data_IF_839830533320
#
_entry.id   IF_839830533320
#
_cell.length_a   1.000
_cell.length_b   1.000
_cell.length_c   1.000
_cell.angle_alpha   90.00
_cell.angle_beta   90.00
_cell.angle_gamma   90.00
#
_symmetry.space_group_name_H-M   'P 1'
#
loop_
_entity.id
_entity.type
_entity.pdbx_description
1 polymer ?
#
# COMPACT_ATOMS: atom_id res chain seq x y z
N UNK A 1 46.05 -30.84 39.59
CA UNK A 1 45.27 -31.22 38.75
C UNK A 1 43.92 -30.37 38.55
N UNK A 2 44.26 -29.34 37.57
CA UNK A 2 42.90 -28.23 37.09
C UNK A 2 42.72 -28.78 36.30
N UNK A 3 41.37 -29.06 36.06
CA UNK A 3 40.04 -29.49 34.89
C UNK A 3 39.71 -27.99 34.35
N UNK A 4 39.98 -27.97 33.34
CA UNK A 4 39.74 -26.80 32.22
C UNK A 4 37.93 -27.14 32.15
N UNK A 5 37.32 -26.13 32.40
CA UNK A 5 36.01 -26.10 31.46
C UNK A 5 36.08 -24.84 30.92
N UNK A 6 35.29 -25.50 29.25
CA UNK A 6 35.63 -24.55 28.37
C UNK A 6 34.37 -23.94 28.59
N UNK A 7 34.11 -22.33 28.00
CA UNK A 7 32.74 -22.39 27.91
C UNK A 7 31.88 -22.87 26.76
N UNK A 8 30.49 -23.34 27.43
CA UNK A 8 29.81 -23.60 26.71
C UNK A 8 29.09 -23.05 25.61
N UNK A 9 29.10 -23.53 24.22
CA UNK A 9 28.23 -23.11 22.94
C UNK A 9 27.66 -22.28 22.75
N UNK A 10 26.87 -21.05 22.38
CA UNK A 10 26.50 -20.64 21.70
C UNK A 10 25.19 -21.72 20.97
N UNK A 11 24.14 -22.26 21.47
CA UNK A 11 23.35 -22.76 20.68
C UNK A 11 21.99 -22.09 19.75
N UNK A 12 22.14 -21.28 18.24
CA UNK A 12 21.13 -21.08 17.35
C UNK A 12 20.21 -22.35 17.38
N UNK A 13 19.00 -22.89 17.78
CA UNK A 13 18.11 -23.37 17.38
C UNK A 13 16.95 -22.60 16.73
N UNK A 14 17.02 -22.97 15.49
CA UNK A 14 16.50 -22.23 14.23
C UNK A 14 14.60 -22.99 14.65
N UNK A 15 13.73 -22.69 15.12
CA UNK A 15 12.35 -23.02 15.11
C UNK A 15 11.41 -22.21 13.95
N UNK A 16 11.12 -22.78 12.84
CA UNK A 16 10.69 -22.21 11.45
C UNK A 16 9.21 -21.65 12.37
N UNK A 17 8.98 -20.44 11.82
CA UNK A 17 7.43 -19.78 11.55
C UNK A 17 6.64 -19.39 13.19
N UNK A 18 7.02 -18.16 13.31
CA UNK A 18 5.93 -17.71 14.45
C UNK A 18 6.42 -16.23 14.40
N UNK A 19 5.43 -14.85 13.95
CA UNK A 19 5.74 -13.37 13.95
C UNK A 19 5.61 -12.99 15.34
N UNK A 20 6.77 -12.98 15.93
CA UNK A 20 6.70 -11.86 17.48
C UNK A 20 8.07 -11.82 17.93
N UNK A 21 8.00 -10.45 18.52
CA UNK A 21 9.03 -10.01 18.48
C UNK A 21 10.29 -10.92 19.87
N UNK A 22 11.17 -11.74 19.67
CA UNK A 22 12.07 -12.26 20.38
C UNK A 22 12.93 -11.11 20.79
N UNK A 23 13.19 -11.22 22.39
CA UNK A 23 13.83 -10.60 23.49
C UNK A 23 15.60 -11.20 23.20
N UNK A 24 16.49 -10.61 22.87
CA UNK A 24 17.84 -11.25 22.93
C UNK A 24 18.80 -10.92 23.97
N UNK A 25 19.39 -11.43 24.71
CA UNK A 25 20.57 -11.32 25.37
C UNK A 25 21.50 -11.45 24.68
N UNK A 26 22.39 -9.73 24.74
CA UNK A 26 23.75 -9.95 24.41
C UNK A 26 24.73 -9.37 25.24
N UNK A 27 25.64 -9.79 25.78
CA UNK A 27 26.58 -9.22 26.58
C UNK A 27 26.32 -8.38 27.74
N UNK A 28 24.84 -9.07 28.37
CA UNK A 28 24.19 -8.35 29.61
C UNK A 28 22.72 -7.27 28.99
N UNK A 29 22.87 -7.51 27.93
CA UNK A 29 22.10 -5.33 27.29
C UNK A 29 20.83 -6.64 26.58
N UNK A 30 20.12 -6.30 27.19
CA UNK A 30 18.51 -6.65 26.66
C UNK A 30 18.02 -5.34 25.35
N UNK A 31 17.96 -6.06 24.00
CA UNK A 31 17.44 -5.69 22.88
C UNK A 31 16.66 -6.75 21.98
N UNK A 32 15.55 -5.62 21.59
CA UNK A 32 14.62 -5.78 20.66
C UNK A 32 15.03 -6.25 19.41
N UNK A 33 14.54 -7.18 18.53
CA UNK A 33 15.01 -7.97 17.07
C UNK A 33 13.66 -7.51 16.38
N UNK A 34 13.39 -6.37 15.89
CA UNK A 34 12.77 -5.93 14.64
C UNK A 34 13.26 -5.98 13.64
N UNK A 35 12.43 -6.47 11.96
CA UNK A 35 13.93 -6.80 10.67
C UNK A 35 15.00 -6.72 10.59
N UNK A 36 15.63 -7.36 11.69
CA UNK A 36 17.14 -7.63 11.80
C UNK A 36 18.16 -6.93 12.24
N UNK A 37 17.47 -5.15 12.47
CA UNK A 37 18.18 -4.77 14.06
C UNK A 37 18.10 -4.31 15.20
N UNK A 38 18.87 -4.50 15.81
CA UNK A 38 19.42 -4.83 17.12
C UNK A 38 19.33 -3.15 17.89
N UNK A 39 17.89 -3.58 18.78
CA UNK A 39 18.21 -1.69 19.31
C UNK A 39 18.23 -1.80 21.23
N UNK A 40 19.26 -1.77 21.16
CA UNK A 40 19.16 -1.70 22.86
C UNK A 40 18.70 -0.57 23.80
N UNK A 41 18.12 -1.16 25.18
CA UNK A 41 18.06 -0.74 25.45
C UNK A 41 18.41 0.06 26.64
N UNK A 42 18.80 0.87 27.18
CA UNK A 42 19.24 1.22 28.63
C UNK A 42 18.95 1.13 29.89
N UNK A 43 18.00 -0.17 30.16
CA UNK A 43 17.69 -0.65 31.05
C UNK A 43 18.06 -1.74 31.62
N UNK A 44 18.82 -1.95 33.26
CA UNK A 44 19.67 -2.85 33.16
C UNK A 44 18.59 -3.85 33.52
N UNK A 45 19.25 -5.57 32.75
CA UNK A 45 18.75 -6.62 33.22
C UNK A 45 17.40 -7.01 34.42
N UNK A 46 17.67 -6.31 35.55
CA UNK A 46 17.34 -6.57 36.82
C UNK A 46 15.41 -5.94 36.38
N UNK A 47 15.65 -4.85 35.79
CA UNK A 47 14.13 -3.96 35.79
C UNK A 47 13.55 -4.63 34.52
N UNK A 48 14.34 -5.41 33.54
CA UNK A 48 13.50 -5.38 32.45
C UNK A 48 13.32 -7.47 32.57
N UNK A 49 14.01 -7.55 33.69
CA UNK A 49 13.61 -9.43 34.04
C UNK A 49 12.20 -9.20 35.00
N UNK A 50 12.01 -8.63 35.44
CA UNK A 50 10.81 -8.53 35.89
C UNK A 50 9.38 -8.03 35.07
N UNK A 51 9.58 -7.59 34.43
CA UNK A 51 8.40 -7.22 33.14
C UNK A 51 8.21 -8.50 31.70
N UNK A 52 9.69 -9.04 31.64
CA UNK A 52 9.56 -10.34 30.52
C UNK A 52 9.94 -11.68 31.19
N UNK A 53 9.56 -11.67 32.71
CA UNK A 53 9.81 -13.19 33.44
C UNK A 53 7.86 -12.72 33.27
N UNK A 54 7.46 -12.38 33.85
CA UNK A 54 5.73 -11.86 33.97
C UNK A 54 5.18 -12.29 32.40
N UNK A 55 5.56 -11.33 31.57
CA UNK A 55 5.40 -12.30 30.09
C UNK A 55 5.69 -13.58 29.43
N UNK A 56 6.53 -14.39 30.49
CA UNK A 56 6.83 -15.41 30.37
C UNK A 56 5.94 -16.26 30.95
N UNK A 57 5.72 -15.73 32.25
CA UNK A 57 4.90 -16.74 32.75
C UNK A 57 3.43 -17.29 32.90
N UNK A 58 2.69 -15.84 32.04
CA UNK A 58 1.18 -15.95 31.69
C UNK A 58 0.54 -16.55 30.54
N UNK A 59 1.40 -17.26 29.83
CA UNK A 59 1.07 -18.06 28.25
C UNK A 59 0.99 -16.79 27.46
N UNK A 60 0.09 -17.38 26.09
CA UNK A 60 -0.09 -16.49 25.13
C UNK A 60 -1.45 -15.84 25.50
N UNK A 61 -1.32 -14.86 25.76
CA UNK A 61 -2.30 -14.28 25.78
C UNK A 61 -4.09 -14.37 25.43
N UNK A 62 -4.45 -15.37 26.32
CA UNK A 62 -5.54 -16.42 26.15
C UNK A 62 -6.12 -16.60 27.79
N UNK A 63 -7.10 -16.16 27.77
CA UNK A 63 -8.01 -16.08 29.12
C UNK A 63 -8.25 -15.02 30.42
N UNK A 64 -7.41 -13.91 29.71
CA UNK A 64 -7.88 -12.86 30.12
C UNK A 64 -9.07 -12.38 30.57
N UNK A 65 -9.68 -12.58 31.44
CA UNK A 65 -11.11 -11.52 31.73
C UNK A 65 -10.91 -10.08 32.34
N UNK A 66 -12.51 -10.14 32.06
CA UNK A 66 -12.66 -8.68 32.93
C UNK A 66 -12.11 -8.04 34.21
N UNK A 67 -11.62 -9.43 35.16
CA UNK A 67 -11.42 -9.35 36.47
C UNK A 67 -9.15 -8.81 36.31
N UNK A 68 -8.91 -8.90 35.13
CA UNK A 68 -7.45 -8.75 35.41
C UNK A 68 -7.04 -7.38 34.79
N UNK A 69 -8.06 -6.58 34.54
CA UNK A 69 -8.19 -5.07 33.98
C UNK A 69 -7.14 -4.36 35.16
N UNK A 70 -6.88 -4.02 36.38
CA UNK A 70 -6.56 -3.60 37.33
C UNK A 70 -4.96 -3.97 37.66
N UNK A 71 -4.95 -5.42 37.40
CA UNK A 71 -3.73 -6.01 37.62
C UNK A 71 -2.67 -5.78 36.19
N UNK A 72 -3.30 -5.99 35.33
CA UNK A 72 -2.38 -5.71 33.34
C UNK A 72 -2.14 -4.77 33.62
N UNK A 73 -2.99 -3.44 33.66
CA UNK A 73 -2.78 -1.90 33.73
C UNK A 73 -1.33 -1.79 35.07
N UNK A 74 -1.60 -2.01 35.79
CA UNK A 74 -0.07 -1.89 37.20
C UNK A 74 0.90 -2.66 36.73
N UNK A 75 0.91 -4.17 36.07
CA UNK A 75 2.40 -4.93 35.99
C UNK A 75 2.94 -4.16 34.25
N UNK A 76 1.94 -3.62 33.34
CA UNK A 76 2.44 -3.27 32.15
C UNK A 76 2.40 -1.86 31.87
N UNK A 77 3.02 -1.01 32.64
CA UNK A 77 3.20 0.58 32.49
C UNK A 77 3.67 0.99 31.33
N UNK A 78 4.04 0.10 30.00
CA UNK A 78 4.28 0.07 28.92
C UNK A 78 3.37 0.29 28.17
N UNK A 79 2.76 1.57 27.68
CA UNK A 79 1.41 1.40 26.35
C UNK A 79 1.74 1.03 25.50
N UNK A 80 3.17 0.41 24.94
CA UNK A 80 3.40 -0.36 23.59
C UNK A 80 2.95 -1.65 24.15
N UNK A 81 3.23 -2.26 25.42
CA UNK A 81 2.88 -3.41 25.82
C UNK A 81 1.64 -3.66 25.71
N UNK A 82 1.02 -2.93 27.18
CA UNK A 82 -0.76 -3.06 26.72
C UNK A 82 -1.41 -2.76 25.59
N UNK A 83 -0.86 -2.09 24.42
CA UNK A 83 -1.59 -2.25 22.82
C UNK A 83 -1.42 -3.29 22.26
N UNK A 84 -0.37 -3.89 22.41
CA UNK A 84 0.02 -4.93 21.60
C UNK A 84 -0.68 -6.51 22.49
N UNK A 85 -0.82 -6.41 23.42
CA UNK A 85 -1.75 -6.98 24.56
C UNK A 85 -3.04 -7.14 24.10
N UNK A 86 -3.63 -5.84 24.15
CA UNK A 86 -5.27 -5.54 23.60
C UNK A 86 -5.38 -5.98 22.46
N UNK A 87 -4.40 -6.56 21.18
CA UNK A 87 -4.18 -6.92 20.12
C UNK A 87 -4.11 -8.63 20.11
N UNK A 88 -4.34 -9.26 21.31
CA UNK A 88 -4.73 -10.64 21.34
C UNK A 88 -5.73 -10.70 22.69
N UNK A 89 -6.32 -10.01 23.13
CA UNK A 89 -7.76 -10.13 24.00
C UNK A 89 -9.12 -10.66 23.21
N UNK A 90 -9.34 -11.92 23.99
CA UNK A 90 -10.70 -12.29 23.16
C UNK A 90 -11.97 -11.56 24.27
N UNK A 91 -11.70 -12.01 25.36
CA UNK A 91 -13.16 -11.03 26.47
C UNK A 91 -13.06 -9.97 26.30
N UNK A 92 -14.48 -9.53 25.75
CA UNK A 92 -14.96 -8.40 25.20
C UNK A 92 -15.59 -7.47 26.70
N UNK A 93 -15.41 -8.10 27.87
CA UNK A 93 -15.86 -7.27 28.96
C UNK A 93 -14.63 -6.38 29.41
N UNK A 94 -13.24 -7.50 29.29
CA UNK A 94 -12.25 -6.30 29.47
C UNK A 94 -11.56 -5.78 28.22
N UNK A 95 -12.04 -5.83 26.80
CA UNK A 95 -11.97 -5.11 25.73
C UNK A 95 -12.70 -3.79 25.79
N UNK A 96 -13.81 -3.91 26.36
CA UNK A 96 -14.67 -2.66 27.14
C UNK A 96 -13.74 -1.54 28.31
N UNK A 97 -13.38 -2.47 29.05
CA UNK A 97 -12.44 -1.81 30.00
C UNK A 97 -11.42 -1.27 29.86
N UNK A 98 -10.38 -1.74 28.97
CA UNK A 98 -9.54 -0.61 28.07
C UNK A 98 -10.20 0.46 27.27
N UNK A 99 -11.05 -0.04 26.65
CA UNK A 99 -11.26 1.51 25.75
C UNK A 99 -11.93 2.36 26.48
N UNK A 100 -12.34 2.47 27.46
CA UNK A 100 -12.89 3.23 28.44
C UNK A 100 -11.91 4.08 29.56
N UNK A 101 -10.75 3.03 30.05
CA UNK A 101 -10.25 3.25 31.37
C UNK A 101 -8.76 3.82 31.32
N UNK A 102 -7.95 2.94 30.06
CA UNK A 102 -7.09 3.00 30.07
C UNK A 102 -6.65 4.53 29.79
N UNK A 103 -5.26 4.44 30.72
CA UNK A 103 -4.75 5.98 30.36
C UNK A 103 -4.22 6.31 28.96
N UNK A 104 -3.72 5.54 28.56
CA UNK A 104 -3.44 6.16 26.84
C UNK A 104 -4.21 5.94 25.97
N UNK A 105 -4.13 6.81 25.04
CA UNK A 105 -5.36 6.72 24.13
C UNK A 105 -4.91 5.55 23.05
N UNK A 106 -3.60 5.44 22.71
CA UNK A 106 -3.75 4.15 21.53
C UNK A 106 -4.12 3.49 22.01
N UNK A 107 -3.58 2.84 23.30
CA UNK A 107 -4.19 1.54 23.91
C UNK A 107 -6.10 1.40 23.77
N UNK A 108 -6.39 2.54 24.11
CA UNK A 108 -8.10 3.06 23.96
C UNK A 108 -8.41 2.48 22.67
N UNK A 109 -7.56 2.94 21.74
CA UNK A 109 -8.17 2.99 20.50
C UNK A 109 -8.09 1.51 19.69
N UNK A 110 -6.92 0.89 20.33
CA UNK A 110 -6.93 -0.42 19.88
C UNK A 110 -8.27 -1.09 20.37
N UNK A 111 -8.11 -1.17 21.75
CA UNK A 111 -9.15 -1.69 22.44
C UNK A 111 -10.66 -1.47 21.37
N UNK A 112 -10.90 -0.23 21.10
CA UNK A 112 -12.34 0.84 20.38
C UNK A 112 -12.53 -0.72 19.29
N UNK A 113 -11.25 -1.08 18.74
CA UNK A 113 -10.99 -1.67 17.21
C UNK A 113 -11.60 -3.08 17.14
N UNK A 114 -11.74 -3.65 18.50
CA UNK A 114 -12.14 -4.86 18.77
C UNK A 114 -13.12 -4.74 19.47
N UNK A 115 -13.85 -3.99 20.02
CA UNK A 115 -15.26 -3.87 20.66
C UNK A 115 -16.22 -4.36 19.17
N UNK A 116 -17.31 -5.49 20.11
CA UNK A 116 -18.09 -5.79 19.38
C UNK A 116 -19.84 -4.63 19.46
N UNK A 117 -19.66 -4.47 20.56
CA UNK A 117 -20.70 -3.30 21.46
C UNK A 117 -21.01 -2.42 20.60
N UNK A 118 -22.14 -2.13 19.62
CA UNK A 118 -22.18 -0.98 18.90
C UNK A 118 -22.76 0.46 19.64
N UNK A 119 -23.59 -0.24 20.88
CA UNK A 119 -23.83 0.98 21.57
C UNK A 119 -23.00 1.73 22.24
N UNK A 120 -22.17 0.76 23.20
CA UNK A 120 -20.56 1.69 23.77
C UNK A 120 -19.97 2.13 22.39
N UNK A 121 -19.31 1.74 21.24
CA UNK A 121 -18.60 1.94 20.22
C UNK A 121 -19.53 3.70 19.82
N UNK A 122 -21.17 3.71 19.78
CA UNK A 122 -21.43 4.75 19.26
C UNK A 122 -21.36 5.78 20.61
N UNK A 123 -21.03 5.15 21.85
CA UNK A 123 -21.29 6.21 22.75
C UNK A 123 -19.44 7.22 22.97
N UNK A 124 -18.96 6.26 22.70
CA UNK A 124 -17.18 6.21 22.77
C UNK A 124 -17.27 7.39 21.25
N UNK A 125 -17.87 7.71 20.39
CA UNK A 125 -17.48 8.40 18.98
C UNK A 125 -18.14 9.46 19.53
N UNK A 126 -19.43 9.54 20.11
CA UNK A 126 -20.30 10.97 20.66
C UNK A 126 -19.09 11.65 22.13
N UNK A 127 -18.51 10.59 22.53
CA UNK A 127 -18.42 11.33 23.73
C UNK A 127 -16.70 11.59 24.53
N UNK A 128 -15.64 10.73 23.43
CA UNK A 128 -14.64 10.49 23.93
C UNK A 128 -14.04 12.27 23.34
N UNK A 129 -12.79 12.19 24.83
CA UNK A 129 -11.93 13.30 24.77
C UNK A 129 -11.20 13.30 23.46
N UNK A 130 -10.52 12.58 23.36
CA UNK A 130 -9.50 11.78 22.26
C UNK A 130 -10.25 11.94 20.67
N UNK A 131 -9.40 12.41 20.17
CA UNK A 131 -9.46 12.40 18.68
C UNK A 131 -9.62 10.99 17.66
N UNK A 132 -8.11 10.29 18.06
CA UNK A 132 -7.84 9.18 17.85
C UNK A 132 -8.87 8.42 17.99
N UNK A 133 -8.98 8.07 19.35
CA UNK A 133 -10.10 7.50 19.63
C UNK A 133 -11.95 7.34 19.49
N UNK A 134 -11.91 8.66 18.97
CA UNK A 134 -13.72 8.68 18.39
C UNK A 134 -12.95 8.43 16.84
N UNK A 135 -11.83 8.72 15.79
CA UNK A 135 -11.80 8.17 14.81
C UNK A 135 -11.92 6.23 14.47
N UNK A 136 -11.26 6.01 15.39
CA UNK A 136 -11.44 4.67 15.89
C UNK A 136 -12.74 4.33 15.92
N UNK A 137 -13.72 4.39 16.58
CA UNK A 137 -14.85 4.18 17.04
C UNK A 137 -15.71 4.67 15.74
N UNK A 138 -15.91 5.74 15.54
CA UNK A 138 -16.78 6.33 14.02
C UNK A 138 -16.41 5.49 12.91
N UNK A 139 -15.28 4.87 12.64
CA UNK A 139 -15.17 4.21 11.49
C UNK A 139 -15.33 2.68 11.91
N UNK A 140 -15.79 2.08 12.79
CA UNK A 140 -17.23 1.11 12.98
C UNK A 140 -18.34 1.67 13.01
N UNK A 141 -18.54 2.59 12.56
CA UNK A 141 -20.67 3.09 12.72
C UNK A 141 -21.08 2.87 11.60
N UNK A 142 -21.80 1.77 11.91
CA UNK A 142 -23.24 1.98 10.26
C UNK A 142 -24.27 2.88 10.40
N UNK A 143 -24.70 3.14 11.44
CA UNK A 143 -25.94 3.78 12.18
C UNK A 143 -26.41 5.45 11.77
N UNK A 144 -26.45 5.65 10.38
CA UNK A 144 -26.78 6.49 9.65
C UNK A 144 -27.10 7.87 10.69
N UNK A 145 -28.12 8.10 11.43
CA UNK A 145 -28.40 9.02 12.31
C UNK A 145 -27.08 9.79 13.24
N UNK A 146 -26.62 8.68 13.68
CA UNK A 146 -25.19 9.09 14.31
C UNK A 146 -24.21 9.11 13.21
N UNK A 147 -23.96 8.94 12.25
CA UNK A 147 -22.54 9.42 11.04
C UNK A 147 -23.34 10.72 11.13
N UNK A 148 -24.55 11.00 10.64
CA UNK A 148 -24.97 12.36 10.50
C UNK A 148 -24.63 13.87 12.04
N UNK A 149 -24.95 12.87 13.42
CA UNK A 149 -24.52 13.84 14.36
C UNK A 149 -23.01 13.93 14.23
N UNK A 150 -22.45 12.72 13.77
CA UNK A 150 -20.86 13.23 14.37
C UNK A 150 -19.88 14.26 12.89
N UNK A 151 -20.70 14.18 12.16
CA UNK A 151 -20.43 15.00 11.00
C UNK A 151 -20.53 16.57 11.43
N UNK A 152 -22.07 16.57 12.24
CA UNK A 152 -22.46 18.03 12.74
C UNK A 152 -22.01 18.61 13.66
N UNK A 153 -21.62 17.58 14.99
CA UNK A 153 -21.05 18.44 16.22
C UNK A 153 -19.64 17.81 15.97
N UNK A 154 -19.09 17.09 15.52
CA UNK A 154 -17.21 16.72 16.03
C UNK A 154 -16.37 17.92 15.95
N UNK A 155 -15.75 18.08 16.15
CA UNK A 155 -15.10 19.44 16.29
C UNK A 155 -13.44 18.98 15.41
N UNK A 156 -13.11 17.79 15.26
CA UNK A 156 -12.25 17.49 14.76
C UNK A 156 -12.60 17.06 13.07
N UNK A 157 -11.40 17.76 12.10
CA UNK A 157 -11.73 17.20 10.79
C UNK A 157 -11.89 15.75 9.80
N UNK A 158 -10.82 15.04 10.59
CA UNK A 158 -10.85 13.81 10.68
C UNK A 158 -11.69 13.03 10.84
N UNK A 159 -12.77 12.97 12.08
CA UNK A 159 -13.87 12.35 12.30
C UNK A 159 -15.16 12.38 11.60
N UNK A 160 -14.86 13.93 10.86
CA UNK A 160 -16.35 14.62 10.06
C UNK A 160 -15.62 13.59 9.17
N UNK A 161 -14.80 14.02 8.73
CA UNK A 161 -14.07 12.81 7.08
C UNK A 161 -14.71 11.42 7.14
N UNK A 162 -14.52 10.97 8.33
CA UNK A 162 -14.75 9.28 8.28
C UNK A 162 -16.53 9.11 8.60
N UNK A 163 -16.24 9.71 9.03
CA UNK A 163 -18.20 10.06 9.11
C UNK A 163 -19.13 10.08 7.85
N UNK A 164 -18.55 11.39 7.02
CA UNK A 164 -18.76 11.48 5.80
C UNK A 164 -18.72 10.68 4.61
N UNK A 165 -17.39 9.67 4.65
CA UNK A 165 -17.16 8.43 4.16
C UNK A 165 -17.80 7.88 4.00
N UNK A 166 -18.99 7.46 5.05
CA UNK A 166 -19.65 6.46 5.37
C UNK A 166 -21.50 7.45 5.18
N UNK A 167 -21.49 8.48 5.44
CA UNK A 167 -23.26 8.82 5.20
C UNK A 167 -24.04 8.40 3.85
N UNK A 168 -24.90 8.12 3.74
CA UNK A 168 -26.04 7.77 2.31
C UNK A 168 -27.23 8.95 2.15
N UNK A 169 -27.01 9.67 2.80
CA UNK A 169 -28.38 10.91 2.77
C UNK A 169 -27.53 11.83 1.44
N UNK A 170 -27.69 11.89 0.77
CA UNK A 170 -27.64 12.27 -0.67
C UNK A 170 -27.57 13.88 -0.61
N UNK A 171 -28.63 14.21 -0.21
CA UNK A 171 -29.00 15.71 0.17
C UNK A 171 -27.88 16.18 1.34
N UNK A 172 -27.73 15.41 2.17
CA UNK A 172 -26.44 16.44 3.03
C UNK A 172 -25.22 15.79 2.56
N UNK A 173 -24.88 14.69 1.74
CA UNK A 173 -23.47 14.68 0.80
C UNK A 173 -23.45 16.14 0.23
N UNK A 174 -24.57 16.42 -0.72
CA UNK A 174 -24.62 17.71 -1.51
C UNK A 174 -24.24 18.68 -0.83
N UNK A 175 -24.62 19.22 0.54
CA UNK A 175 -24.44 20.44 1.21
C UNK A 175 -23.38 20.73 1.27
N UNK A 176 -22.53 19.34 2.12
CA UNK A 176 -21.26 19.10 2.22
C UNK A 176 -19.91 19.33 1.30
N UNK A 177 -20.64 18.99 -0.05
CA UNK A 177 -19.67 18.89 -0.94
C UNK A 177 -19.41 20.24 -1.34
N UNK A 178 -20.16 21.27 -1.19
CA UNK A 178 -20.72 22.80 -1.75
C UNK A 178 -20.20 23.38 -0.19
N UNK A 179 -19.71 23.51 1.10
CA UNK A 179 -20.12 24.62 2.06
C UNK A 179 -19.37 24.31 2.61
N UNK A 180 -18.63 22.78 2.93
CA UNK A 180 -17.57 22.30 4.45
C UNK A 180 -16.29 23.21 3.97
N UNK A 181 -16.16 23.67 5.07
CA UNK A 181 -15.00 24.56 5.25
C UNK A 181 -13.51 24.02 4.89
N UNK A 182 -13.53 22.37 5.25
CA UNK A 182 -12.34 21.38 4.96
C UNK A 182 -12.47 20.79 4.13
N UNK A 183 -11.51 20.72 3.20
CA UNK A 183 -11.16 20.03 1.67
C UNK A 183 -11.45 18.89 1.59
N UNK A 184 -10.93 18.32 2.71
CA UNK A 184 -11.14 16.87 2.80
C UNK A 184 -12.50 15.70 3.17
N UNK A 185 -13.07 16.78 3.68
CA UNK A 185 -14.65 16.59 4.27
C UNK A 185 -15.51 16.65 2.99
N UNK A 186 -15.48 18.09 2.21
CA UNK A 186 -15.80 18.18 0.61
C UNK A 186 -15.33 16.97 -0.42
N UNK A 187 -14.29 16.15 -0.43
CA UNK A 187 -14.06 15.54 -0.79
C UNK A 187 -14.45 13.69 -0.93
N UNK A 188 -14.54 13.68 0.96
CA UNK A 188 -15.35 12.80 0.71
C UNK A 188 -16.62 12.46 0.79
N UNK A 189 -17.57 13.63 0.67
CA UNK A 189 -18.78 14.19 0.13
C UNK A 189 -19.08 13.86 -1.25
N UNK A 190 -17.80 14.08 -2.06
CA UNK A 190 -17.74 14.50 -3.71
C UNK A 190 -17.76 12.69 -3.69
N UNK A 191 -17.30 11.86 -3.20
CA UNK A 191 -16.57 10.22 -3.22
C UNK A 191 -17.92 9.69 -3.34
N UNK A 192 -18.82 10.30 -2.96
CA UNK A 192 -20.26 9.72 -2.06
C UNK A 192 -21.56 9.80 -2.97
N UNK A 193 -21.28 11.22 -4.00
CA UNK A 193 -22.29 11.52 -4.76
C UNK A 193 -22.58 10.56 -5.93
N UNK A 194 -23.95 10.72 -6.21
CA UNK A 194 -24.62 10.05 -7.25
C UNK A 194 -25.08 10.73 -8.33
N UNK A 195 -25.55 11.98 -7.72
CA UNK A 195 -26.43 13.19 -8.48
C UNK A 195 -25.90 13.69 -10.00
N UNK A 196 -25.87 12.81 -11.11
CA UNK A 196 -24.67 13.77 -12.08
C UNK A 196 -24.84 15.17 -12.31
N UNK A 197 -25.86 16.11 -11.80
CA UNK A 197 -26.21 17.41 -12.14
C UNK A 197 -25.16 18.04 -11.30
N UNK A 198 -25.08 17.40 -9.78
CA UNK A 198 -24.74 17.83 -8.64
C UNK A 198 -23.12 17.87 -8.99
N UNK A 199 -22.72 16.43 -9.56
CA UNK A 199 -21.29 16.14 -9.86
C UNK A 199 -21.14 17.52 -10.74
N UNK A 200 -21.50 17.86 -12.19
CA UNK A 200 -21.33 18.62 -12.86
C UNK A 200 -21.03 20.40 -12.69
N UNK A 201 -22.02 20.31 -11.73
CA UNK A 201 -21.86 21.78 -10.59
C UNK A 201 -20.68 21.88 -9.98
N UNK A 202 -20.09 20.66 -9.27
CA UNK A 202 -18.78 20.90 -8.49
C UNK A 202 -17.25 20.77 -9.85
N UNK A 203 -17.49 20.49 -10.33
CA UNK A 203 -16.54 20.33 -11.80
C UNK A 203 -16.47 21.76 -11.86
N UNK A 204 -16.88 23.09 -11.46
CA UNK A 204 -16.72 24.48 -11.62
C UNK A 204 -16.27 24.84 -10.41
N UNK A 205 -15.74 24.03 -9.38
CA UNK A 205 -14.98 24.47 -8.25
C UNK A 205 -13.45 24.86 -8.78
N UNK A 206 -13.53 25.93 -7.80
CA UNK A 206 -11.84 26.36 -7.32
C UNK A 206 -10.77 25.08 -7.09
N UNK A 207 -11.10 24.51 -6.41
CA UNK A 207 -10.33 23.33 -5.85
C UNK A 207 -10.25 22.18 -6.81
N UNK A 208 -8.83 22.14 -7.23
CA UNK A 208 -8.58 20.92 -8.20
C UNK A 208 -9.18 19.33 -7.65
N UNK A 209 -8.73 19.28 -6.55
CA UNK A 209 -9.02 17.98 -6.25
C UNK A 209 -10.57 17.61 -6.03
N UNK A 210 -11.31 18.78 -6.20
CA UNK A 210 -12.96 18.38 -6.06
C UNK A 210 -12.88 18.24 -7.18
N UNK A 211 -12.75 18.79 -8.31
CA UNK A 211 -13.03 18.69 -10.04
C UNK A 211 -12.51 17.13 -10.40
N UNK A 212 -11.38 16.82 -9.49
CA UNK A 212 -10.55 15.63 -9.89
C UNK A 212 -11.56 14.59 -9.72
N UNK A 213 -12.33 14.63 -8.12
CA UNK A 213 -12.95 13.69 -7.77
C UNK A 213 -14.19 13.30 -8.99
N UNK A 214 -14.79 15.02 -8.69
CA UNK A 214 -15.77 15.10 -9.48
C UNK A 214 -15.87 14.67 -11.34
N UNK A 215 -14.83 14.96 -11.72
CA UNK A 215 -14.65 14.20 -12.95
C UNK A 215 -14.14 12.38 -12.63
N UNK A 216 -14.07 11.63 -12.11
CA UNK A 216 -13.94 10.12 -11.91
C UNK A 216 -15.02 9.69 -11.49
N UNK A 217 -16.26 10.75 -11.26
CA UNK A 217 -17.51 10.37 -10.50
C UNK A 217 -18.49 10.79 -11.86
N UNK A 218 -18.12 11.41 -12.71
CA UNK A 218 -19.25 11.75 -13.91
C UNK A 218 -19.52 10.80 -14.93
N UNK A 219 -20.27 10.69 -15.42
CA UNK A 219 -20.21 9.72 -16.85
C UNK A 219 -21.18 10.15 -18.10
N UNK A 220 -20.23 11.45 -18.41
CA UNK A 220 -20.87 12.42 -19.55
C UNK A 220 -19.39 12.59 -19.85
N UNK A 221 -19.82 11.95 -21.01
CA UNK A 221 -17.84 11.98 -22.00
C UNK A 221 -17.32 12.91 -22.99
N UNK A 222 -18.49 14.01 -23.11
CA UNK A 222 -18.52 15.28 -23.47
C UNK A 222 -17.30 16.34 -22.85
N UNK A 223 -18.23 15.96 -21.08
CA UNK A 223 -17.48 17.02 -20.29
C UNK A 223 -16.19 16.07 -19.95
N UNK A 224 -16.13 14.86 -19.77
CA UNK A 224 -14.46 14.29 -19.74
C UNK A 224 -13.61 14.58 -20.40
N UNK A 225 -13.84 15.11 -21.56
CA UNK A 225 -12.80 15.22 -23.44
C UNK A 225 -12.71 16.82 -22.70
N UNK A 226 -13.38 17.81 -22.77
CA UNK A 226 -13.57 18.76 -22.01
C UNK A 226 -12.41 19.10 -21.34
N UNK A 227 -12.48 18.69 -20.46
CA UNK A 227 -11.66 18.68 -18.92
C UNK A 227 -10.03 18.29 -19.28
N UNK A 228 -10.35 17.03 -19.95
CA UNK A 228 -9.21 16.58 -20.64
C UNK A 228 -7.86 17.20 -21.30
N UNK A 229 -8.46 17.90 -22.13
CA UNK A 229 -8.17 18.80 -23.31
C UNK A 229 -7.41 19.88 -22.37
N UNK A 230 -8.09 21.01 -21.44
CA UNK A 230 -7.74 22.01 -21.18
C UNK A 230 -8.33 22.58 -19.80
N UNK A 231 -7.86 21.05 -18.72
CA UNK A 231 -8.39 21.53 -17.34
C UNK A 231 -7.04 22.36 -16.57
N UNK A 232 -6.64 23.50 -16.40
CA UNK A 232 -4.73 24.24 -16.24
C UNK A 232 -4.62 23.01 -15.08
N UNK A 233 -5.36 22.06 -13.82
CA UNK A 233 -4.26 21.49 -13.39
C UNK A 233 -3.80 20.10 -13.76
N UNK A 234 -2.56 19.58 -14.12
CA UNK A 234 -2.67 18.65 -14.77
C UNK A 234 -2.96 17.32 -13.97
N UNK A 235 -3.09 17.12 -12.91
CA UNK A 235 -4.20 16.00 -12.20
C UNK A 235 -5.39 15.96 -12.63
N UNK A 236 -5.93 16.78 -13.13
CA UNK A 236 -7.43 16.69 -13.49
C UNK A 236 -7.63 16.79 -14.76
N UNK A 237 -6.31 16.89 -15.21
CA UNK A 237 -6.36 16.66 -16.73
C UNK A 237 -6.18 15.03 -17.30
N UNK A 238 -5.83 14.44 -16.34
CA UNK A 238 -4.83 12.82 -16.29
C UNK A 238 -5.53 12.16 -16.23
N UNK A 239 -6.71 12.41 -14.60
CA UNK A 239 -8.05 12.04 -13.79
C UNK A 239 -8.73 11.84 -15.64
N UNK A 240 -9.20 13.02 -15.96
CA UNK A 240 -9.96 13.09 -17.25
C UNK A 240 -9.98 12.17 -18.48
N UNK A 241 -8.41 12.23 -18.51
CA UNK A 241 -7.80 11.38 -19.55
C UNK A 241 -8.04 9.60 -19.41
N UNK A 242 -8.17 9.40 -18.29
CA UNK A 242 -8.27 8.27 -17.27
C UNK A 242 -9.50 7.56 -17.42
N UNK A 243 -10.37 8.72 -17.69
CA UNK A 243 -12.37 8.40 -17.59
C UNK A 243 -12.78 8.20 -18.89
N UNK A 244 -11.79 9.05 -20.34
CA UNK A 244 -12.07 9.94 -21.55
C UNK A 244 -12.75 8.12 -22.48
N UNK A 245 -13.45 8.15 -22.95
CA UNK A 245 -13.55 6.90 -24.48
C UNK A 245 -13.25 7.33 -25.32
N UNK A 246 -12.93 8.73 -25.79
CA UNK A 246 -12.97 9.03 -27.26
C UNK A 246 -11.58 9.12 -27.78
N UNK A 247 -11.47 8.21 -28.52
CA UNK A 247 -10.20 7.37 -29.41
C UNK A 247 -9.22 8.69 -30.37
N UNK A 248 -10.28 9.69 -31.12
CA UNK A 248 -9.30 10.87 -31.22
C UNK A 248 -8.87 11.59 -30.76
N UNK A 249 -9.56 11.97 -29.44
CA UNK A 249 -9.15 12.71 -28.51
C UNK A 249 -7.93 12.24 -27.82
N UNK A 250 -7.98 10.72 -27.44
CA UNK A 250 -6.67 10.33 -26.58
C UNK A 250 -5.80 10.26 -27.74
N UNK A 251 -5.79 9.86 -28.75
CA UNK A 251 -4.28 10.32 -29.65
C UNK A 251 -4.08 11.35 -29.87
N UNK A 252 -4.83 12.58 -30.07
CA UNK A 252 -4.14 13.82 -29.77
C UNK A 252 -3.78 14.34 -28.29
N UNK A 253 -4.13 13.76 -27.10
CA UNK A 253 -3.55 13.77 -25.84
C UNK A 253 -2.16 12.66 -25.97
N UNK A 254 -1.99 11.65 -26.44
CA UNK A 254 -0.84 10.84 -26.48
C UNK A 254 0.48 11.82 -26.94
N UNK A 255 -0.03 12.39 -28.03
CA UNK A 255 1.04 13.12 -29.11
C UNK A 255 1.03 14.76 -28.39
N UNK A 256 -0.02 15.27 -27.87
CA UNK A 256 0.63 16.67 -28.00
C UNK A 256 -0.17 17.23 -26.39
N UNK A 257 0.14 16.80 -25.70
CA UNK A 257 -0.04 17.47 -23.46
C UNK A 257 1.22 17.54 -23.64
N UNK A 258 0.88 18.25 -22.96
CA UNK A 258 2.05 19.42 -22.56
C UNK A 258 3.14 18.28 -21.67
N UNK A 259 2.26 17.68 -20.60
CA UNK A 259 2.61 16.74 -19.73
C UNK A 259 2.48 15.28 -19.90
N UNK A 260 3.60 14.62 -19.49
CA UNK A 260 4.27 13.09 -19.85
C UNK A 260 2.80 12.62 -19.55
N UNK A 261 2.53 12.61 -18.08
CA UNK A 261 1.84 11.82 -17.36
C UNK A 261 0.64 11.91 -17.87
N UNK A 262 0.05 12.96 -18.66
CA UNK A 262 -1.38 12.88 -19.37
C UNK A 262 -0.95 11.97 -20.52
N UNK A 263 -0.19 12.49 -21.28
CA UNK A 263 0.46 11.29 -22.44
C UNK A 263 0.52 10.01 -21.94
N UNK A 264 1.01 9.63 -21.06
CA UNK A 264 0.89 8.37 -20.40
C UNK A 264 -0.18 7.93 -20.67
N UNK A 265 -0.97 8.13 -19.52
CA UNK A 265 -2.22 8.30 -19.41
C UNK A 265 -3.31 7.96 -20.68
N UNK A 266 -2.83 8.32 -21.74
CA UNK A 266 -3.84 8.64 -23.11
C UNK A 266 -3.34 7.44 -23.77
N UNK A 267 -1.74 7.17 -23.60
CA UNK A 267 -1.28 6.09 -24.59
C UNK A 267 -1.69 5.02 -24.00
N UNK A 268 -1.33 4.63 -22.73
CA UNK A 268 -1.98 3.30 -21.95
C UNK A 268 -3.45 2.96 -22.74
N UNK A 269 -4.44 3.88 -23.01
CA UNK A 269 -5.56 3.61 -23.37
C UNK A 269 -5.91 3.41 -24.74
N UNK A 270 -4.47 3.77 -26.01
CA UNK A 270 -4.86 3.07 -27.16
C UNK A 270 -4.24 1.96 -27.91
N UNK A 271 -5.18 1.99 -28.78
CA UNK A 271 -5.10 0.64 -29.64
C UNK A 271 -4.89 0.75 -31.31
N UNK A 272 -4.49 2.00 -31.56
CA UNK A 272 -3.83 2.19 -32.98
C UNK A 272 -2.06 1.76 -32.95
N UNK A 273 -2.06 0.81 -33.28
CA UNK A 273 -0.51 0.08 -33.22
C UNK A 273 0.65 0.55 -34.18
N UNK A 274 -0.25 1.90 -34.97
CA UNK A 274 1.04 2.29 -35.75
C UNK A 274 1.10 3.85 -35.09
N UNK A 275 0.37 4.21 -34.46
CA UNK A 275 0.65 5.66 -33.59
C UNK A 275 1.36 5.04 -31.84
N UNK A 276 1.10 3.62 -31.68
CA UNK A 276 1.82 3.36 -30.54
C UNK A 276 3.00 2.66 -31.14
N UNK A 277 3.72 2.19 -31.88
CA UNK A 277 5.03 1.97 -32.40
C UNK A 277 5.65 3.71 -32.71
N UNK A 278 4.88 4.78 -33.50
CA UNK A 278 5.72 6.07 -33.57
C UNK A 278 5.84 5.93 -32.29
N UNK A 279 5.24 6.57 -30.81
CA UNK A 279 5.06 6.41 -29.33
C UNK A 279 6.28 5.72 -29.02
N UNK A 280 6.39 4.57 -29.15
CA UNK A 280 7.17 3.98 -28.47
C UNK A 280 8.78 4.02 -28.86
N UNK A 281 8.77 4.45 -30.11
CA UNK A 281 10.02 4.20 -30.94
C UNK A 281 10.33 5.95 -30.63
N UNK A 282 9.53 7.09 -30.41
CA UNK A 282 10.48 8.44 -30.91
C UNK A 282 9.91 9.50 -29.91
N UNK A 283 8.76 8.52 -29.06
CA UNK A 283 8.90 9.53 -27.79
C UNK A 283 9.98 10.32 -27.13
N UNK A 284 10.22 11.35 -26.49
CA UNK A 284 11.17 11.81 -25.81
C UNK A 284 11.39 11.13 -24.37
N UNK A 285 10.17 11.38 -23.33
CA UNK A 285 10.13 10.55 -22.59
C UNK A 285 9.64 9.40 -22.17
N UNK A 286 10.41 8.82 -21.29
CA UNK A 286 10.39 7.26 -21.63
C UNK A 286 9.52 6.50 -20.94
N UNK A 287 8.48 7.36 -19.61
CA UNK A 287 7.35 6.58 -19.32
C UNK A 287 6.29 6.51 -20.05
N UNK A 288 6.55 7.68 -21.31
CA UNK A 288 5.27 7.96 -22.38
C UNK A 288 5.94 6.12 -23.17
N UNK A 289 7.12 6.35 -23.79
CA UNK A 289 7.85 5.00 -24.48
C UNK A 289 7.18 3.75 -24.08
N UNK A 290 7.54 3.51 -22.56
CA UNK A 290 6.81 2.60 -22.05
C UNK A 290 5.70 2.20 -22.05
N UNK A 291 4.68 3.39 -21.40
CA UNK A 291 3.30 2.99 -21.68
C UNK A 291 2.81 2.17 -23.59
N UNK A 292 3.63 3.11 -24.21
CA UNK A 292 3.03 2.51 -25.23
C UNK A 292 3.73 1.04 -25.70
N UNK A 293 5.32 0.83 -25.55
CA UNK A 293 5.33 -0.44 -25.64
C UNK A 293 4.45 -1.61 -24.77
N UNK A 294 3.97 -1.68 -23.69
CA UNK A 294 3.24 -1.97 -22.63
C UNK A 294 2.02 -2.25 -23.98
N UNK A 295 1.42 -1.53 -24.60
CA UNK A 295 0.26 -1.55 -25.99
C UNK A 295 0.74 -2.27 -26.54
N UNK A 296 2.30 -2.20 -27.00
CA UNK A 296 2.03 -2.41 -28.59
C UNK A 296 2.30 -4.13 -28.57
N UNK A 297 2.02 -4.20 -29.74
CA UNK A 297 2.08 -5.98 -30.40
C UNK A 297 2.73 -6.37 -31.63
N UNK A 298 3.60 -5.00 -31.86
CA UNK A 298 4.24 -5.46 -32.96
C UNK A 298 5.68 -6.17 -32.98
N UNK A 299 5.72 -7.01 -33.62
CA UNK A 299 6.83 -7.89 -33.25
C UNK A 299 7.70 -7.80 -33.38
N UNK A 300 8.66 -7.11 -34.71
CA UNK A 300 9.58 -6.51 -35.46
C UNK A 300 10.12 -5.38 -34.60
N UNK A 301 9.37 -4.20 -33.81
CA UNK A 301 9.25 -3.12 -33.55
C UNK A 301 9.81 -3.84 -32.02
N UNK A 302 8.91 -4.28 -31.20
CA UNK A 302 9.42 -4.91 -30.12
C UNK A 302 11.11 -5.58 -30.19
N UNK A 303 11.17 -6.36 -30.82
CA UNK A 303 12.45 -7.13 -31.04
C UNK A 303 13.60 -5.63 -31.01
N UNK A 304 13.74 -4.73 -32.47
CA UNK A 304 14.17 -3.41 -31.94
C UNK A 304 14.38 -2.87 -30.79
N UNK A 305 12.97 -2.55 -30.12
CA UNK A 305 12.93 -1.84 -28.60
C UNK A 305 13.73 -2.75 -27.34
N UNK A 306 13.67 -4.10 -27.58
CA UNK A 306 14.63 -4.94 -26.67
C UNK A 306 15.94 -4.58 -26.73
N UNK A 307 16.58 -4.93 -27.86
CA UNK A 307 17.87 -4.62 -28.20
C UNK A 307 18.41 -2.91 -28.33
N UNK A 308 17.68 -2.12 -28.47
CA UNK A 308 17.90 -0.80 -29.01
C UNK A 308 17.61 0.03 -28.00
N UNK A 309 16.34 0.17 -27.15
CA UNK A 309 16.24 1.71 -26.38
C UNK A 309 17.13 1.83 -25.36
N UNK A 310 17.34 3.33 -25.33
CA UNK A 310 18.38 3.79 -23.78
C UNK A 310 18.11 3.26 -22.82
N UNK A 311 16.43 3.09 -22.60
CA UNK A 311 15.87 3.25 -21.21
C UNK A 311 15.73 1.37 -20.94
N UNK A 312 16.70 0.87 -20.01
CA UNK A 312 16.40 -0.53 -19.31
C UNK A 312 14.86 -1.06 -19.03
N UNK A 313 13.84 -0.47 -18.61
CA UNK A 313 12.24 -0.29 -18.12
C UNK A 313 11.74 -0.52 -19.58
N UNK A 314 12.01 0.02 -20.94
CA UNK A 314 11.65 -0.28 -22.00
C UNK A 314 12.19 -1.80 -22.36
N UNK A 315 12.91 -2.05 -22.90
CA UNK A 315 13.76 -2.93 -23.16
C UNK A 315 13.36 -4.16 -22.31
N UNK A 316 12.79 -4.04 -21.21
CA UNK A 316 12.71 -5.41 -20.29
C UNK A 316 11.33 -5.60 -20.52
N UNK A 317 10.57 -4.84 -20.78
CA UNK A 317 9.27 -4.86 -21.45
C UNK A 317 9.17 -5.67 -22.40
N UNK A 318 10.01 -5.21 -23.30
CA UNK A 318 10.02 -5.20 -24.82
C UNK A 318 10.41 -7.09 -24.89
N UNK A 319 11.63 -7.40 -24.01
CA UNK A 319 11.72 -8.65 -23.60
C UNK A 319 10.66 -9.77 -23.12
N UNK A 320 9.91 -8.89 -22.14
CA UNK A 320 9.05 -9.69 -21.40
C UNK A 320 7.90 -9.97 -22.66
N UNK A 321 7.78 -9.36 -23.41
CA UNK A 321 6.56 -9.69 -24.77
C UNK A 321 6.61 -10.62 -26.24
N UNK A 322 8.64 -10.83 -26.42
CA UNK A 322 8.92 -11.31 -27.31
C UNK A 322 9.14 -12.60 -27.16
N UNK A 323 9.10 -13.59 -28.09
CA UNK A 323 9.31 -15.14 -27.73
C UNK A 323 11.15 -15.57 -28.25
N UNK A 324 11.64 -14.13 -29.30
CA UNK A 324 12.83 -14.56 -30.16
C UNK A 324 13.65 -14.92 -28.87
N UNK A 325 14.03 -16.68 -29.00
CA UNK A 325 15.28 -16.84 -28.10
C UNK A 325 16.61 -16.74 -28.37
N UNK A 326 16.69 -15.83 -29.89
CA UNK A 326 18.10 -15.02 -30.01
C UNK A 326 18.40 -13.99 -29.06
N UNK A 327 17.20 -13.23 -29.30
CA UNK A 327 17.56 -11.64 -28.67
C UNK A 327 17.21 -12.17 -26.81
N UNK A 328 16.70 -12.86 -26.67
CA UNK A 328 16.45 -13.25 -25.07
C UNK A 328 17.74 -13.78 -24.63
N UNK A 329 18.22 -14.37 -25.21
CA UNK A 329 19.36 -15.29 -24.56
C UNK A 329 20.84 -13.95 -24.61
N UNK A 330 20.82 -13.33 -26.10
CA UNK A 330 21.78 -12.42 -25.17
C UNK A 330 21.38 -11.20 -25.09
N UNK A 331 20.23 -10.63 -24.37
CA UNK A 331 19.85 -10.05 -23.48
C UNK A 331 19.86 -10.57 -22.34
N UNK A 332 20.12 -11.88 -22.03
CA UNK A 332 20.29 -12.30 -20.71
C UNK A 332 21.63 -12.57 -20.20
N UNK A 333 22.64 -12.32 -21.25
CA UNK A 333 24.11 -12.46 -20.98
C UNK A 333 24.83 -11.08 -20.88
N UNK A 334 24.43 -10.23 -21.88
CA UNK A 334 24.79 -8.56 -22.26
C UNK A 334 24.28 -7.26 -22.08
N UNK A 335 23.06 -7.77 -21.74
CA UNK A 335 22.33 -6.50 -21.31
C UNK A 335 22.72 -5.70 -20.22
N UNK A 336 23.06 -4.42 -20.05
CA UNK A 336 24.05 -3.47 -18.61
C UNK A 336 22.66 -3.74 -17.67
N UNK A 337 21.82 -3.80 -17.64
CA UNK A 337 20.62 -3.66 -16.75
C UNK A 337 20.25 -4.93 -16.39
N UNK A 338 21.01 -5.09 -14.92
CA UNK A 338 20.10 -6.07 -14.06
C UNK A 338 18.59 -6.63 -14.56
N UNK A 339 17.58 -5.53 -14.62
CA UNK A 339 16.33 -5.61 -14.76
C UNK A 339 15.90 -6.35 -16.24
N UNK A 340 16.88 -6.09 -17.39
CA UNK A 340 16.49 -6.61 -18.25
C UNK A 340 17.16 -7.86 -18.27
N UNK A 341 18.16 -8.23 -17.62
CA UNK A 341 18.80 -9.68 -17.39
C UNK A 341 17.97 -10.75 -17.10
N UNK A 342 17.12 -9.62 -15.93
CA UNK A 342 16.24 -10.72 -14.96
C UNK A 342 15.05 -11.07 -16.17
N UNK A 343 14.65 -10.07 -16.59
CA UNK A 343 13.40 -10.86 -17.50
C UNK A 343 13.71 -11.44 -18.52
N UNK A 344 14.78 -11.40 -19.14
CA UNK A 344 15.44 -12.52 -20.34
C UNK A 344 15.50 -14.09 -19.44
N UNK A 345 16.01 -13.75 -18.31
CA UNK A 345 16.35 -14.82 -17.77
C UNK A 345 14.95 -15.78 -17.54
N UNK A 346 14.08 -15.29 -16.37
CA UNK A 346 12.81 -15.59 -16.63
C UNK A 346 11.96 -16.36 -18.29
N UNK A 347 12.03 -15.83 -19.47
CA UNK A 347 11.86 -16.27 -20.32
C UNK A 347 13.14 -17.46 -21.07
N UNK A 348 14.08 -17.63 -20.90
CA UNK A 348 14.83 -18.13 -21.79
C UNK A 348 14.45 -20.13 -21.49
N UNK A 349 14.62 -20.07 -22.64
CA UNK A 349 14.18 -22.23 -22.47
C UNK A 349 15.48 -22.82 -22.95
N UNK A 350 17.01 -22.01 -23.05
CA UNK A 350 17.82 -22.75 -22.73
C UNK A 350 18.41 -22.94 -21.22
N UNK A 351 18.38 -24.46 -21.35
CA UNK A 351 18.86 -24.89 -19.71
C UNK A 351 20.19 -24.40 -19.56
N UNK A 352 21.12 -25.11 -20.33
CA UNK A 352 22.80 -24.88 -20.06
C UNK A 352 22.42 -23.49 -19.79
N UNK A 353 22.13 -22.71 -20.12
CA UNK A 353 22.54 -21.34 -20.75
C UNK A 353 22.05 -20.53 -19.71
N UNK A 354 20.75 -20.82 -18.81
CA UNK A 354 20.13 -20.43 -17.55
C UNK A 354 21.04 -21.22 -16.57
N UNK A 355 22.14 -22.32 -16.54
CA UNK A 355 23.09 -22.93 -15.53
C UNK A 355 23.83 -21.56 -15.39
N UNK A 356 24.58 -21.74 -16.41
CA UNK A 356 25.64 -20.59 -16.89
C UNK A 356 25.68 -18.86 -16.07
N UNK A 357 24.51 -18.97 -16.59
CA UNK A 357 24.10 -17.31 -16.27
C UNK A 357 23.95 -17.12 -14.27
N UNK A 358 23.08 -18.65 -13.61
CA UNK A 358 23.19 -19.31 -12.24
C UNK A 358 24.74 -19.26 -11.37
N UNK A 359 25.37 -19.01 -12.26
CA UNK A 359 26.65 -19.40 -11.85
C UNK A 359 27.96 -18.11 -11.53
N UNK A 360 27.55 -17.34 -13.20
CA UNK A 360 28.70 -16.42 -13.41
C UNK A 360 28.24 -15.40 -13.74
N UNK A 361 26.84 -14.30 -13.55
CA UNK A 361 26.28 -13.53 -13.76
C UNK A 361 26.51 -12.84 -12.67
N UNK A 362 27.09 -11.05 -12.45
CA UNK A 362 27.53 -10.31 -11.38
C UNK A 362 26.52 -10.01 -10.44
N UNK A 363 25.65 -10.32 -10.87
CA UNK A 363 24.40 -9.58 -9.92
C UNK A 363 23.66 -10.60 -9.23
N UNK A 364 23.56 -10.89 -8.08
CA UNK A 364 23.02 -11.98 -7.10
C UNK A 364 21.50 -12.57 -7.17
N UNK A 365 20.59 -11.16 -7.68
CA UNK A 365 19.06 -11.15 -7.59
C UNK A 365 18.97 -11.50 -9.08
N UNK A 366 20.08 -11.83 -10.21
CA UNK A 366 19.81 -12.42 -11.65
C UNK A 366 20.14 -13.80 -11.55
N UNK A 367 20.93 -14.30 -10.93
CA UNK A 367 21.92 -15.73 -10.53
C UNK A 367 20.29 -16.25 -9.75
N UNK A 368 19.99 -16.03 -8.58
CA UNK A 368 18.97 -16.59 -8.18
C UNK A 368 17.64 -16.73 -9.02
N UNK A 369 17.82 -15.57 -10.09
CA UNK A 369 16.55 -16.28 -10.72
C UNK A 369 16.66 -17.13 -11.93
N UNK A 370 18.01 -17.51 -12.50
CA UNK A 370 18.64 -18.16 -13.00
C UNK A 370 18.37 -19.72 -12.10
N UNK A 371 18.87 -19.26 -11.26
CA UNK A 371 18.88 -20.84 -10.50
C UNK A 371 17.33 -21.45 -10.18
N UNK A 372 16.01 -20.44 -9.93
CA UNK A 372 14.78 -21.12 -10.09
C UNK A 372 14.35 -21.30 -11.23
N UNK A 373 14.91 -20.46 -12.87
CA UNK A 373 14.50 -21.06 -14.17
C UNK A 373 15.34 -22.54 -14.50
N UNK A 374 16.65 -22.69 -14.25
CA UNK A 374 17.12 -24.03 -14.23
C UNK A 374 16.37 -25.50 -13.64
N UNK A 375 16.30 -24.54 -12.53
CA UNK A 375 15.41 -26.01 -11.86
C UNK A 375 13.65 -26.04 -12.79
N UNK A 376 13.40 -25.08 -12.84
CA UNK A 376 11.83 -25.21 -14.13
C UNK A 376 12.41 -26.01 -14.81
N UNK A 377 13.21 -25.60 -15.62
CA UNK A 377 13.43 -26.74 -17.21
C UNK A 377 13.54 -27.86 -16.84
N UNK A 378 14.75 -27.85 -15.94
CA UNK A 378 15.08 -29.74 -15.72
C UNK A 378 14.01 -30.45 -15.00
N UNK A 379 12.79 -29.70 -14.17
CA UNK A 379 11.66 -30.65 -14.16
C UNK A 379 11.20 -31.20 -15.16
N UNK A 380 11.02 -30.40 -16.61
CA UNK A 380 10.03 -30.39 -18.01
C UNK A 380 10.87 -31.22 -18.49
N UNK A 381 12.23 -31.86 -18.52
CA UNK A 381 12.83 -32.57 -19.07
C UNK A 381 13.03 -33.62 -18.78
N UNK A 382 12.38 -34.38 -17.79
CA UNK A 382 11.81 -35.74 -17.56
C UNK A 382 10.41 -36.13 -17.21
#
# INVERSE_FOLDING_TARGET
MEIHVKPKETKFVSLNYTPDPFAIILNGTIGFLTGGNFYPNEATFEEASQDIAECVFLGPFRGYTSEHFEKLTQVYTNRIIRRDMVANISDQSLLEQFALRDSDSYVRAAAVEKIENKKLISDIAKNEKNDDVRKAAVSRIEDQETLEHLYKNDTDNDVREIAVSRITNQTLLENIAFSDKKTDVRKAAVARLENQAVLRKLLKDEIADIREIAICRTNDQEVIKRFALSDPKTDVRRAATSCLNDMETLKELAIKDMKSDVREAATLKLTDMDLLEKIATSNDNADVRAAATIRLSKEDTLKRLAIGDADATIRSIAISKIDDQVIISKSALEDTSKIVRIAAVQKLTNKELANTISLEDPHSEVRKVAIKRFRDLSKKSN
#
